data_IF_874347650300
#
_entry.id   IF_874347650300
#
_cell.length_a   1.000
_cell.length_b   1.000
_cell.length_c   1.000
_cell.angle_alpha   90.00
_cell.angle_beta   90.00
_cell.angle_gamma   90.00
#
_symmetry.space_group_name_H-M   'P 1'
#
loop_
_entity.id
_entity.type
_entity.pdbx_description
1 polymer ?
#
# COMPACT_ATOMS: atom_id res chain seq x y z
N UNK A 1 27.10 -30.04 -5.75
CA UNK A 1 26.24 -28.77 -5.33
C UNK A 1 24.89 -29.44 -5.38
N UNK A 2 24.24 -29.62 -6.46
CA UNK A 2 22.89 -30.11 -6.55
C UNK A 2 22.33 -30.60 -5.62
N UNK A 3 22.51 -31.46 -5.39
CA UNK A 3 22.36 -32.72 -4.16
C UNK A 3 22.12 -32.00 -2.73
N UNK A 4 22.85 -31.06 -2.81
CA UNK A 4 22.92 -29.90 -1.19
C UNK A 4 21.91 -29.17 -1.51
N UNK A 5 21.50 -28.38 -2.45
CA UNK A 5 20.52 -27.32 -2.67
C UNK A 5 19.09 -28.36 -2.93
N UNK A 6 19.06 -29.72 -3.58
CA UNK A 6 17.62 -30.79 -3.13
C UNK A 6 17.35 -30.69 -1.98
N UNK A 7 18.25 -31.10 -1.04
CA UNK A 7 18.05 -31.44 0.22
C UNK A 7 17.43 -30.45 1.06
N UNK A 8 18.39 -29.52 0.69
CA UNK A 8 17.71 -28.21 1.34
C UNK A 8 16.56 -27.73 1.31
N UNK A 9 15.72 -27.88 -0.09
CA UNK A 9 14.77 -27.27 -0.60
C UNK A 9 13.46 -28.77 -0.11
N UNK A 10 14.23 -29.65 0.59
CA UNK A 10 13.36 -31.15 0.57
C UNK A 10 12.70 -30.53 2.49
N UNK A 11 13.73 -29.74 3.13
CA UNK A 11 13.58 -29.94 4.60
C UNK A 11 12.63 -28.15 4.73
N UNK A 12 12.89 -27.30 3.97
CA UNK A 12 12.49 -26.00 3.64
C UNK A 12 10.56 -26.38 3.80
N UNK A 13 10.25 -26.95 2.73
CA UNK A 13 8.55 -27.76 2.65
C UNK A 13 8.22 -28.05 4.26
N UNK A 14 9.04 -28.98 4.96
CA UNK A 14 8.67 -29.27 6.20
C UNK A 14 8.59 -28.36 7.31
N UNK A 15 9.64 -27.62 7.10
CA UNK A 15 9.50 -26.45 7.57
C UNK A 15 8.57 -24.83 7.75
N UNK A 16 7.80 -25.15 6.65
CA UNK A 16 6.92 -24.36 6.47
C UNK A 16 5.14 -24.86 6.40
N UNK A 17 5.36 -26.21 6.48
CA UNK A 17 3.63 -27.21 6.42
C UNK A 17 4.66 -27.95 7.40
N UNK A 18 4.45 -27.57 8.85
CA UNK A 18 4.98 -29.02 9.46
C UNK A 18 3.68 -29.97 9.82
N UNK A 19 2.65 -29.56 10.35
CA UNK A 19 1.51 -30.47 10.29
C UNK A 19 0.44 -31.08 8.79
N UNK A 20 1.16 -32.01 7.70
CA UNK A 20 0.80 -31.83 6.63
C UNK A 20 -0.39 -33.28 6.67
N UNK A 21 -0.38 -33.59 8.00
CA UNK A 21 -1.50 -34.40 8.16
C UNK A 21 -2.94 -33.94 7.99
N UNK A 22 -3.09 -32.86 9.00
CA UNK A 22 -4.53 -32.29 8.91
C UNK A 22 -4.46 -31.00 7.52
N UNK A 23 -3.61 -30.98 7.28
CA UNK A 23 -3.89 -30.24 5.93
C UNK A 23 -5.55 -30.08 5.11
N UNK A 24 -5.50 -31.37 4.72
CA UNK A 24 -6.67 -31.51 3.85
C UNK A 24 -7.93 -31.58 4.58
N UNK A 25 -8.31 -31.95 6.12
CA UNK A 25 -9.31 -32.00 6.85
C UNK A 25 -10.00 -30.42 7.51
N UNK A 26 -8.89 -29.72 7.18
CA UNK A 26 -9.04 -28.04 7.45
C UNK A 26 -10.20 -27.50 5.87
N UNK A 27 -11.32 -26.75 6.70
CA UNK A 27 -11.90 -25.91 5.67
C UNK A 27 -11.87 -24.70 6.32
N UNK A 28 -12.28 -23.71 5.80
CA UNK A 28 -11.66 -22.33 5.94
C UNK A 28 -13.37 -21.82 6.12
N UNK A 29 -13.77 -21.61 7.10
CA UNK A 29 -15.77 -21.25 7.52
C UNK A 29 -15.42 -19.86 6.28
N UNK A 30 -16.71 -19.17 5.82
CA UNK A 30 -16.85 -17.72 4.85
C UNK A 30 -17.07 -17.04 5.62
N UNK A 31 -16.53 -16.05 5.18
CA UNK A 31 -17.17 -14.60 6.26
C UNK A 31 -18.56 -14.52 6.53
N UNK A 32 -19.35 -14.73 5.03
CA UNK A 32 -20.80 -14.82 6.07
C UNK A 32 -20.95 -15.39 6.68
N UNK A 33 -20.36 -16.96 7.50
CA UNK A 33 -20.69 -17.70 8.57
C UNK A 33 -19.52 -16.88 9.79
N UNK A 34 -18.60 -16.40 9.84
CA UNK A 34 -18.12 -15.95 10.61
C UNK A 34 -18.20 -14.55 11.06
N UNK A 35 -19.12 -13.60 10.20
CA UNK A 35 -19.17 -12.40 10.53
C UNK A 35 -19.92 -11.94 11.53
N UNK A 36 -20.57 -12.93 12.35
CA UNK A 36 -21.62 -12.66 13.51
C UNK A 36 -20.55 -13.23 14.86
N UNK A 37 -19.84 -13.93 14.91
CA UNK A 37 -18.97 -14.27 15.37
C UNK A 37 -17.73 -14.48 15.84
N UNK A 38 -16.58 -13.45 15.05
CA UNK A 38 -15.52 -13.66 14.35
C UNK A 38 -14.58 -12.39 15.02
N UNK A 39 -13.50 -12.19 15.77
CA UNK A 39 -13.13 -11.11 15.72
C UNK A 39 -12.37 -10.14 14.58
N UNK A 40 -12.47 -8.77 14.92
CA UNK A 40 -11.91 -8.02 13.99
C UNK A 40 -10.43 -6.72 14.10
N UNK A 41 -9.53 -7.22 13.48
CA UNK A 41 -8.34 -6.74 13.62
C UNK A 41 -8.13 -5.60 12.53
N UNK A 42 -7.75 -4.23 12.94
CA UNK A 42 -7.14 -3.30 12.46
C UNK A 42 -5.91 -3.02 11.56
N UNK A 43 -5.56 -3.00 10.51
CA UNK A 43 -4.25 -2.81 10.46
C UNK A 43 -4.24 -1.51 9.87
N UNK A 44 -2.81 -0.55 9.88
CA UNK A 44 -2.47 0.65 10.38
C UNK A 44 -2.92 1.46 8.83
N UNK A 45 -2.97 0.85 7.94
CA UNK A 45 -3.27 1.68 6.61
C UNK A 45 -4.89 1.81 6.59
N UNK A 46 -5.36 1.19 7.23
CA UNK A 46 -7.53 0.96 7.38
C UNK A 46 -7.55 2.22 8.43
N UNK A 47 -6.68 2.10 9.21
CA UNK A 47 -6.39 3.68 10.40
C UNK A 47 -6.14 5.22 9.61
N UNK A 48 -5.82 4.95 8.30
CA UNK A 48 -5.20 6.17 7.91
C UNK A 48 -5.97 6.31 6.54
N UNK A 49 -6.74 5.43 6.05
CA UNK A 49 -7.28 5.59 4.99
C UNK A 49 -9.19 6.79 5.03
N UNK A 50 -9.63 7.00 6.32
CA UNK A 50 -10.59 7.87 6.85
C UNK A 50 -9.91 9.28 6.64
N UNK A 51 -8.85 9.84 6.51
CA UNK A 51 -7.95 10.77 6.55
C UNK A 51 -8.47 11.09 4.44
N UNK A 52 -8.53 10.38 4.12
CA UNK A 52 -8.86 11.04 2.39
C UNK A 52 -10.52 9.98 1.89
N UNK A 53 -11.71 10.58 3.15
CA UNK A 53 -12.58 9.88 2.66
C UNK A 53 -13.69 11.53 2.97
N UNK A 54 -14.98 10.97 2.69
CA UNK A 54 -15.88 12.44 2.96
C UNK A 54 -16.68 12.30 4.34
N UNK A 55 -17.10 12.99 4.83
CA UNK A 55 -17.66 13.10 5.75
C UNK A 55 -19.10 12.25 6.24
N UNK A 56 -19.24 11.52 5.39
CA UNK A 56 -20.39 10.85 5.50
C UNK A 56 -19.75 9.67 5.70
N UNK A 57 -18.95 8.74 5.05
CA UNK A 57 -18.11 7.79 5.30
C UNK A 57 -17.59 7.70 6.56
N UNK A 58 -16.84 8.52 6.70
CA UNK A 58 -16.23 8.56 8.52
C UNK A 58 -17.16 8.43 9.32
N UNK A 59 -18.98 8.55 9.03
CA UNK A 59 -19.57 8.65 10.15
C UNK A 59 -20.09 7.47 9.82
N UNK A 60 -20.01 6.23 8.73
CA UNK A 60 -20.29 5.19 8.74
C UNK A 60 -19.36 4.30 9.16
N UNK A 61 -18.09 5.00 8.96
CA UNK A 61 -16.65 4.14 10.05
C UNK A 61 -17.15 4.27 11.23
N UNK A 62 -17.22 5.21 11.69
CA UNK A 62 -17.21 5.59 12.80
C UNK A 62 -18.49 4.32 13.76
N UNK A 63 -19.58 4.67 13.13
CA UNK A 63 -20.65 3.79 13.55
C UNK A 63 -20.68 2.20 13.47
N UNK A 64 -19.58 1.53 12.33
CA UNK A 64 -19.42 0.09 12.73
C UNK A 64 -19.22 -0.17 13.60
N UNK A 65 -17.34 0.80 13.60
CA UNK A 65 -16.21 0.52 14.87
C UNK A 65 -17.10 0.60 15.93
N UNK A 66 -17.86 1.72 16.50
CA UNK A 66 -18.44 1.55 18.15
C UNK A 66 -19.30 0.37 17.68
N UNK A 67 -20.55 -0.17 17.23
CA UNK A 67 -20.63 -1.96 16.97
C UNK A 67 -19.84 -2.65 17.39
N UNK A 68 -18.95 -2.67 16.25
CA UNK A 68 -17.91 -3.75 16.42
C UNK A 68 -17.19 -3.73 18.45
N UNK A 69 -16.80 -3.01 18.74
CA UNK A 69 -16.18 -2.34 20.38
C UNK A 69 -17.31 -2.86 20.99
N UNK A 70 -18.38 -2.14 21.15
CA UNK A 70 -19.70 -2.18 21.75
C UNK A 70 -19.70 -4.02 22.37
N UNK A 71 -19.64 -4.93 21.21
CA UNK A 71 -19.25 -6.22 20.98
C UNK A 71 -18.72 -7.16 21.62
N UNK A 72 -17.38 -6.14 22.03
CA UNK A 72 -16.09 -7.05 22.32
C UNK A 72 -15.69 -7.51 21.04
N UNK A 73 -15.30 -6.96 20.00
CA UNK A 73 -15.28 -7.65 18.66
C UNK A 73 -14.16 -6.86 17.97
N UNK A 74 -13.55 -6.06 18.06
CA UNK A 74 -12.90 -4.95 17.44
C UNK A 74 -11.51 -5.02 18.43
N UNK A 75 -10.50 -5.29 18.03
CA UNK A 75 -9.35 -5.22 18.07
C UNK A 75 -8.46 -4.42 17.12
N UNK A 76 -7.08 -3.66 17.83
CA UNK A 76 -6.00 -2.67 17.03
C UNK A 76 -4.37 -3.58 17.66
N UNK A 77 -3.83 -3.88 16.88
CA UNK A 77 -1.99 -4.43 17.11
C UNK A 77 -1.62 -2.98 17.60
N UNK A 78 -0.92 -2.97 18.74
CA UNK A 78 0.19 -2.23 19.00
C UNK A 78 1.26 -1.24 17.79
N UNK A 79 1.47 -2.58 17.24
CA UNK A 79 2.50 -2.30 16.38
C UNK A 79 1.69 -1.55 15.26
N UNK A 80 0.32 -1.42 14.72
CA UNK A 80 -0.15 -0.55 13.76
C UNK A 80 -0.87 0.67 14.43
N UNK A 81 -0.97 0.73 15.53
CA UNK A 81 -1.28 1.82 16.51
C UNK A 81 0.36 2.60 15.99
N UNK A 82 1.51 2.17 16.25
CA UNK A 82 2.56 3.00 15.89
C UNK A 82 2.81 3.42 14.58
N UNK A 83 2.81 2.35 13.61
CA UNK A 83 2.71 2.81 11.88
C UNK A 83 1.79 3.92 11.80
N UNK A 84 0.43 3.76 12.32
CA UNK A 84 -0.78 4.88 12.42
C UNK A 84 -0.19 5.81 12.66
N UNK A 85 0.66 6.15 13.93
CA UNK A 85 1.31 7.57 14.28
C UNK A 85 2.06 8.25 13.63
N UNK A 86 3.15 7.58 12.99
CA UNK A 86 4.35 7.90 12.18
C UNK A 86 3.61 8.77 11.03
N UNK A 87 2.64 7.55 9.95
CA UNK A 87 2.46 8.19 9.26
C UNK A 87 1.04 9.45 9.22
N UNK A 88 -0.07 9.47 10.10
CA UNK A 88 -0.80 10.48 10.40
C UNK A 88 -0.21 11.91 10.40
N UNK A 89 0.66 12.30 10.58
CA UNK A 89 1.70 13.90 10.24
C UNK A 89 1.41 13.64 8.99
N UNK A 90 2.05 12.71 8.46
CA UNK A 90 2.14 13.16 6.80
C UNK A 90 1.14 13.22 6.19
N UNK A 91 -0.13 12.13 6.27
CA UNK A 91 -1.17 12.35 5.57
C UNK A 91 -2.18 13.98 6.36
N UNK A 92 -1.68 14.35 7.28
CA UNK A 92 -2.31 15.68 7.17
C UNK A 92 -1.38 16.61 6.42
N UNK A 93 -0.48 16.34 6.29
CA UNK A 93 0.26 17.60 5.72
C UNK A 93 0.06 17.44 3.84
N UNK A 94 -0.01 16.26 3.79
CA UNK A 94 -0.48 15.90 1.99
C UNK A 94 -1.76 16.65 1.68
N UNK A 95 -2.59 16.60 2.85
CA UNK A 95 -4.08 16.86 2.84
C UNK A 95 -3.87 18.93 2.85
N UNK A 96 -3.17 19.24 3.73
CA UNK A 96 -3.27 20.54 3.46
C UNK A 96 -2.70 21.61 2.80
N UNK A 97 -1.37 20.31 1.86
CA UNK A 97 -0.68 20.59 0.44
C UNK A 97 -1.73 20.72 -0.49
N UNK A 98 -2.36 19.78 -0.60
CA UNK A 98 -3.78 19.22 -1.51
C UNK A 98 -4.37 20.68 -1.94
N UNK A 99 -4.51 21.51 -0.91
CA UNK A 99 -5.46 22.38 -0.56
C UNK A 99 -5.15 23.98 -0.63
N UNK A 100 -3.69 24.16 -0.32
CA UNK A 100 -2.54 25.14 -0.56
C UNK A 100 -2.36 25.26 -1.70
N UNK A 101 -1.85 23.73 -2.51
CA UNK A 101 -1.47 24.48 -4.02
C UNK A 101 -2.57 24.55 -4.61
N UNK A 102 -4.17 24.56 -4.70
CA UNK A 102 -5.49 25.00 -5.03
C UNK A 102 -5.39 26.70 -4.80
N UNK A 103 -5.02 27.10 -3.54
CA UNK A 103 -4.69 28.55 -3.49
C UNK A 103 -3.62 29.19 -4.25
N UNK A 104 -2.60 28.64 -4.51
CA UNK A 104 -1.77 29.08 -5.13
C UNK A 104 -1.62 28.73 -6.94
N UNK A 105 -2.83 29.18 -7.60
CA UNK A 105 -2.89 28.99 -9.06
C UNK A 105 -3.33 29.73 -9.18
N UNK A 106 -2.81 30.20 -10.16
CA UNK A 106 -2.56 31.61 -11.52
C UNK A 106 -4.00 31.35 -12.31
N UNK A 107 -4.76 32.34 -11.94
CA UNK A 107 -6.10 32.15 -13.16
C UNK A 107 -5.60 33.01 -14.12
N UNK A 108 -5.48 32.95 -15.38
CA UNK A 108 -4.97 33.47 -16.61
C UNK A 108 -6.09 34.24 -17.09
N UNK A 109 -5.98 36.02 -17.39
CA UNK A 109 -7.03 36.76 -17.79
C UNK A 109 -6.61 37.26 -19.44
N UNK A 110 -7.60 37.69 -20.18
CA UNK A 110 -7.43 37.94 -21.56
C UNK A 110 -6.51 39.39 -20.59
N UNK A 111 -5.27 39.85 -21.60
CA UNK A 111 -5.00 40.73 -21.68
C UNK A 111 -5.65 42.08 -22.08
N UNK A 112 -5.48 42.96 -21.70
CA UNK A 112 -6.04 44.30 -22.46
C UNK A 112 -5.42 44.64 -24.05
N UNK A 113 -6.34 44.66 -24.97
CA UNK A 113 -6.31 44.89 -26.42
C UNK A 113 -6.24 46.19 -26.79
N UNK A 114 -5.72 47.27 -26.98
CA UNK A 114 -5.86 48.33 -27.52
C UNK A 114 -6.71 48.35 -28.92
N UNK A 115 -6.38 47.58 -29.87
CA UNK A 115 -7.31 47.37 -31.12
C UNK A 115 -9.07 46.79 -30.74
N UNK A 116 -9.09 46.18 -29.11
CA UNK A 116 -10.74 45.11 -29.21
C UNK A 116 -11.55 46.59 -28.20
N UNK A 117 -10.65 47.47 -28.18
CA UNK A 117 -11.30 48.64 -26.97
C UNK A 117 -12.30 49.43 -27.08
N UNK A 118 -12.90 49.12 -28.23
CA UNK A 118 -13.86 49.97 -29.58
C UNK A 118 -15.41 48.50 -29.78
N UNK A 119 -14.92 47.36 -29.26
CA UNK A 119 -15.59 46.67 -29.54
C UNK A 119 -17.00 45.91 -28.13
N UNK A 120 -17.94 46.36 -28.29
CA UNK A 120 -19.24 45.51 -27.17
C UNK A 120 -19.13 44.34 -26.59
N UNK A 121 -18.96 43.56 -27.28
CA UNK A 121 -18.47 42.17 -26.81
C UNK A 121 -17.06 41.87 -25.95
N UNK A 122 -15.95 42.83 -26.29
CA UNK A 122 -15.39 43.64 -25.53
C UNK A 122 -15.03 43.72 -24.10
N UNK A 123 -16.27 44.51 -23.83
CA UNK A 123 -16.84 45.77 -23.06
C UNK A 123 -17.39 44.44 -22.05
N UNK A 124 -18.14 43.48 -22.78
CA UNK A 124 -19.03 42.67 -21.84
C UNK A 124 -18.25 41.76 -21.18
N UNK A 125 -16.75 40.87 -21.71
CA UNK A 125 -15.66 40.37 -21.75
C UNK A 125 -14.84 41.03 -20.47
N UNK A 126 -14.78 42.34 -20.71
CA UNK A 126 -13.44 43.11 -19.14
C UNK A 126 -14.98 42.51 -18.04
N UNK A 127 -15.92 43.18 -18.38
CA UNK A 127 -16.73 43.03 -16.60
C UNK A 127 -17.07 41.30 -16.43
N UNK A 128 -17.16 40.63 -17.02
CA UNK A 128 -16.82 39.24 -16.70
C UNK A 128 -16.02 38.52 -16.12
N UNK A 129 -14.91 39.41 -16.40
CA UNK A 129 -13.58 38.74 -15.93
C UNK A 129 -13.45 40.50 -14.31
N UNK A 130 -14.27 40.84 -14.49
CA UNK A 130 -14.16 41.59 -13.28
C UNK A 130 -14.57 41.06 -12.27
N UNK A 131 -15.85 40.34 -12.40
CA UNK A 131 -16.73 39.48 -11.90
C UNK A 131 -16.10 38.31 -11.26
N UNK A 132 -15.39 37.51 -11.97
CA UNK A 132 -14.39 36.70 -12.00
C UNK A 132 -13.31 36.65 -11.28
N UNK A 133 -12.32 38.10 -11.20
CA UNK A 133 -11.36 38.56 -10.21
C UNK A 133 -11.92 38.65 -9.07
N UNK A 134 -12.95 39.08 -8.70
CA UNK A 134 -13.64 39.19 -7.49
C UNK A 134 -14.22 37.74 -6.23
N UNK A 135 -14.86 36.92 -7.64
CA UNK A 135 -14.84 35.50 -7.32
C UNK A 135 -13.97 35.00 -6.60
N UNK A 136 -12.76 35.01 -7.56
CA UNK A 136 -11.37 34.56 -7.57
C UNK A 136 -10.93 34.85 -5.91
N UNK A 137 -10.83 35.74 -5.68
CA UNK A 137 -10.40 36.43 -4.33
C UNK A 137 -11.06 36.40 -3.02
N UNK A 138 -12.33 35.78 -3.47
CA UNK A 138 -13.20 35.41 -2.22
C UNK A 138 -13.11 33.97 -2.12
N UNK A 139 -12.94 33.02 -3.43
CA UNK A 139 -12.84 31.94 -3.64
C UNK A 139 -11.08 31.62 -2.56
N UNK A 140 -10.14 32.25 -2.57
CA UNK A 140 -8.71 32.46 -1.88
C UNK A 140 -9.06 32.61 -0.48
N UNK A 141 -9.78 33.94 -0.27
CA UNK A 141 -10.28 34.33 1.19
C UNK A 141 -10.49 33.04 1.88
N UNK A 142 -11.75 32.23 1.44
CA UNK A 142 -12.29 30.89 2.24
C UNK A 142 -11.40 30.35 2.13
N UNK A 143 -10.73 29.64 1.22
CA UNK A 143 -9.47 28.44 1.26
C UNK A 143 -8.86 28.87 2.51
N UNK A 144 -8.09 29.81 2.66
CA UNK A 144 -7.13 30.02 3.92
C UNK A 144 -7.75 30.49 5.07
N UNK A 145 -9.04 30.41 5.70
CA UNK A 145 -9.95 29.93 6.41
C UNK A 145 -10.04 28.41 6.94
N UNK A 146 -9.83 27.67 5.93
CA UNK A 146 -10.12 25.89 5.68
C UNK A 146 -8.37 25.44 5.98
N UNK A 147 -7.66 26.65 5.89
CA UNK A 147 -6.06 26.15 6.47
C UNK A 147 -5.68 26.43 6.67
N UNK A 148 -6.02 27.42 7.54
CA UNK A 148 -6.13 27.79 9.21
C UNK A 148 -6.74 26.76 9.80
N UNK A 149 -7.98 26.43 10.07
CA UNK A 149 -8.61 25.73 10.68
C UNK A 149 -7.56 23.80 10.39
N UNK A 150 -7.21 23.87 9.51
CA UNK A 150 -6.55 22.41 9.05
C UNK A 150 -5.01 22.39 10.20
N UNK A 151 -3.91 23.93 10.41
CA UNK A 151 -3.29 24.09 10.92
C UNK A 151 -3.62 24.19 12.30
N UNK A 152 -4.81 24.87 12.46
CA UNK A 152 -4.81 24.75 14.19
C UNK A 152 -5.39 23.11 15.14
N UNK A 153 -5.12 22.01 13.84
CA UNK A 153 -5.85 21.03 14.13
C UNK A 153 -4.27 20.46 15.22
N UNK A 154 -4.32 20.60 16.61
CA UNK A 154 -3.35 19.66 17.78
C UNK A 154 -3.93 18.77 18.73
N UNK A 155 -3.85 17.93 17.38
CA UNK A 155 -4.36 16.03 17.49
C UNK A 155 -5.89 16.43 17.78
N UNK A 156 -6.49 17.21 17.49
CA UNK A 156 -8.19 17.35 17.53
C UNK A 156 -8.92 17.11 16.48
N UNK A 157 -8.43 16.71 15.20
CA UNK A 157 -8.56 16.86 13.75
C UNK A 157 -10.08 15.37 14.31
N UNK A 158 -11.12 15.49 12.78
CA UNK A 158 -12.13 14.87 12.76
C UNK A 158 -11.77 13.00 12.77
N UNK A 159 -10.86 12.61 12.53
CA UNK A 159 -10.62 11.21 12.55
C UNK A 159 -9.92 11.46 13.91
N UNK A 160 -8.77 11.72 14.14
CA UNK A 160 -8.36 11.39 15.48
C UNK A 160 -9.52 11.63 16.85
N UNK A 161 -10.49 12.84 16.56
CA UNK A 161 -11.05 12.68 17.80
C UNK A 161 -12.71 11.55 17.74
N UNK A 162 -12.60 11.27 16.31
CA UNK A 162 -13.32 9.68 16.36
C UNK A 162 -12.71 8.65 16.83
N UNK A 163 -11.38 8.53 16.43
CA UNK A 163 -10.65 7.12 17.45
C UNK A 163 -10.62 7.41 18.61
N UNK A 164 -10.42 8.75 19.44
CA UNK A 164 -10.56 8.81 20.70
C UNK A 164 -11.50 8.70 21.53
N UNK A 165 -12.76 8.62 20.79
CA UNK A 165 -14.14 8.45 21.29
C UNK A 165 -14.55 6.82 21.35
N UNK A 166 -13.99 6.37 20.08
CA UNK A 166 -14.32 4.73 19.62
C UNK A 166 -13.56 3.43 20.10
N UNK A 167 -11.88 3.89 19.93
CA UNK A 167 -10.82 3.06 19.71
C UNK A 167 -10.02 3.11 21.11
N UNK A 168 -10.38 4.05 22.21
CA UNK A 168 -9.06 4.02 23.19
C UNK A 168 -9.03 2.69 23.76
N UNK A 169 -9.58 1.29 23.92
CA UNK A 169 -9.81 0.27 24.73
C UNK A 169 -9.74 -0.88 24.26
N UNK A 170 -9.21 -0.76 22.80
CA UNK A 170 -9.20 -1.82 21.53
C UNK A 170 -7.99 -2.17 21.20
N UNK A 171 -6.79 -1.43 21.92
CA UNK A 171 -5.49 -1.36 21.66
C UNK A 171 -5.28 -3.04 22.29
N UNK A 172 -4.08 -3.68 21.46
CA UNK A 172 -3.54 -4.87 22.36
C UNK A 172 -2.57 -4.60 23.13
N UNK A 173 -2.08 -5.70 24.09
CA UNK A 173 -1.06 -5.47 24.85
C UNK A 173 0.21 -6.00 24.02
N UNK A 174 0.91 -5.62 23.63
CA UNK A 174 2.47 -6.45 22.67
C UNK A 174 3.80 -6.68 23.95
N UNK A 175 3.38 -6.74 25.36
CA UNK A 175 4.21 -6.85 26.38
C UNK A 175 4.57 -8.19 26.63
N UNK A 176 3.15 -9.38 25.94
CA UNK A 176 4.09 -10.54 25.85
C UNK A 176 4.66 -11.10 24.89
N UNK A 177 5.12 -9.86 23.96
CA UNK A 177 6.05 -10.78 22.91
C UNK A 177 7.06 -10.50 23.05
N UNK A 178 7.88 -12.05 22.70
CA UNK A 178 8.93 -12.35 22.94
C UNK A 178 10.11 -11.57 21.42
N UNK A 179 10.88 -10.36 21.60
CA UNK A 179 11.19 -10.07 20.51
C UNK A 179 12.59 -10.72 19.63
N UNK A 180 13.18 -11.69 20.85
CA UNK A 180 14.42 -12.44 20.45
C UNK A 180 13.62 -13.34 19.63
N UNK A 181 12.94 -14.42 20.12
CA UNK A 181 12.64 -14.81 19.26
C UNK A 181 12.00 -14.54 18.14
N UNK A 182 10.78 -13.15 17.87
CA UNK A 182 10.34 -12.64 16.67
C UNK A 182 11.77 -12.27 16.14
N UNK A 183 12.74 -11.82 15.96
CA UNK A 183 14.10 -11.65 15.65
C UNK A 183 14.56 -12.66 14.91
N UNK A 184 14.98 -14.03 15.86
CA UNK A 184 15.18 -15.67 15.02
C UNK A 184 14.26 -15.80 14.15
N UNK A 185 12.77 -15.78 14.36
CA UNK A 185 11.38 -16.02 13.32
C UNK A 185 11.91 -15.54 11.79
N UNK A 186 12.05 -14.12 12.19
CA UNK A 186 12.08 -13.16 10.91
C UNK A 186 13.25 -13.53 9.87
N UNK A 187 14.70 -13.88 10.59
CA UNK A 187 15.78 -14.40 9.86
C UNK A 187 14.73 -15.87 9.30
N UNK A 188 14.69 -15.99 9.90
CA UNK A 188 14.13 -17.54 9.47
C UNK A 188 13.17 -16.95 8.08
N UNK A 189 11.95 -16.58 7.83
CA UNK A 189 11.54 -16.21 7.26
C UNK A 189 11.54 -15.61 6.40
N UNK A 190 12.87 -14.92 6.16
CA UNK A 190 13.76 -13.98 5.20
C UNK A 190 14.36 -15.09 4.54
N UNK A 191 14.87 -16.14 4.90
CA UNK A 191 15.78 -17.36 4.28
C UNK A 191 14.82 -17.78 3.43
N UNK A 192 13.73 -18.30 4.03
CA UNK A 192 12.98 -19.31 3.46
C UNK A 192 11.89 -18.85 2.56
N UNK A 193 11.61 -17.53 2.36
CA UNK A 193 10.30 -16.59 1.64
C UNK A 193 8.76 -16.59 2.45
N UNK A 194 8.97 -16.70 3.55
CA UNK A 194 7.85 -17.40 4.53
C UNK A 194 7.10 -16.09 4.77
N UNK A 195 5.79 -15.86 4.39
CA UNK A 195 5.53 -14.44 4.80
C UNK A 195 5.04 -14.46 6.35
N UNK A 196 4.45 -13.46 7.50
CA UNK A 196 4.43 -12.32 6.63
C UNK A 196 5.98 -11.61 6.62
N UNK A 197 6.55 -10.61 6.19
CA UNK A 197 8.10 -9.59 6.24
C UNK A 197 8.83 -10.11 5.34
N UNK A 198 8.60 -11.24 4.62
CA UNK A 198 9.85 -11.63 3.66
C UNK A 198 10.21 -10.54 2.49
N UNK A 199 9.09 -10.55 1.90
CA UNK A 199 9.17 -9.49 0.40
C UNK A 199 9.77 -8.12 0.61
N UNK A 200 9.97 -7.34 1.90
CA UNK A 200 10.24 -5.83 1.81
C UNK A 200 11.41 -5.90 2.26
N UNK A 201 12.36 -7.14 1.60
CA UNK A 201 14.13 -7.48 1.43
C UNK A 201 14.94 -6.31 1.40
N UNK A 202 14.36 -4.85 1.66
CA UNK A 202 15.49 -3.51 1.99
C UNK A 202 15.20 -2.70 3.14
N UNK A 203 14.16 -3.09 3.66
CA UNK A 203 13.73 -1.95 4.42
C UNK A 203 13.16 -2.80 5.90
N UNK A 204 14.72 -3.30 6.83
CA UNK A 204 14.46 -4.14 8.31
C UNK A 204 13.05 -3.84 9.09
N UNK A 205 13.11 -2.19 9.15
CA UNK A 205 11.59 -1.95 9.97
C UNK A 205 10.45 -2.61 9.72
N UNK A 206 10.21 -2.42 8.31
CA UNK A 206 8.87 -2.74 7.47
C UNK A 206 8.66 -4.01 7.95
N UNK A 207 9.75 -5.37 7.61
CA UNK A 207 9.52 -6.25 7.74
C UNK A 207 9.19 -7.19 9.30
N UNK A 208 9.55 -6.37 10.16
CA UNK A 208 9.73 -6.42 11.86
C UNK A 208 8.10 -6.44 12.21
N UNK A 209 7.71 -5.03 11.73
CA UNK A 209 6.14 -4.63 11.69
C UNK A 209 5.09 -5.55 11.36
N UNK A 210 5.09 -5.85 9.98
CA UNK A 210 4.37 -7.15 9.46
C UNK A 210 4.28 -8.39 10.43
N UNK A 211 5.42 -8.99 10.84
CA UNK A 211 5.85 -9.88 11.87
C UNK A 211 4.93 -9.85 13.23
N UNK A 212 5.50 -8.62 13.85
CA UNK A 212 4.72 -8.16 15.03
C UNK A 212 3.05 -8.07 15.06
N UNK A 213 2.51 -7.23 13.95
CA UNK A 213 1.06 -7.60 13.80
C UNK A 213 0.78 -8.89 13.81
N UNK A 214 1.21 -10.02 13.26
CA UNK A 214 1.10 -11.28 12.54
C UNK A 214 1.00 -11.89 13.95
N UNK A 215 2.15 -12.02 15.22
CA UNK A 215 1.64 -12.44 16.22
C UNK A 215 0.61 -12.23 16.98
N UNK A 216 0.30 -10.54 17.16
CA UNK A 216 -0.68 -9.99 17.95
C UNK A 216 -1.66 -10.80 17.90
N UNK A 217 -1.75 -10.97 16.49
CA UNK A 217 -3.17 -11.48 15.85
C UNK A 217 -2.88 -12.99 15.64
N UNK A 218 -2.46 -13.88 16.21
CA UNK A 218 -2.34 -14.95 16.58
C UNK A 218 -2.50 -14.93 17.77
N UNK A 219 -1.80 -14.29 18.90
CA UNK A 219 -1.72 -14.39 20.64
C UNK A 219 -3.79 -13.36 20.70
N UNK A 220 -3.88 -12.80 20.12
CA UNK A 220 -5.67 -12.76 20.51
C UNK A 220 -6.35 -13.86 19.97
N UNK A 221 -6.15 -14.41 18.86
CA UNK A 221 -7.14 -15.55 18.50
C UNK A 221 -6.87 -16.77 19.55
N UNK A 222 -5.89 -17.01 20.20
CA UNK A 222 -5.49 -18.13 21.07
C UNK A 222 -6.26 -17.89 22.22
N UNK A 223 -6.12 -16.51 22.87
CA UNK A 223 -6.65 -15.93 23.88
C UNK A 223 -8.00 -15.90 23.88
N UNK A 224 -9.07 -15.46 22.98
CA UNK A 224 -10.39 -15.67 23.02
C UNK A 224 -10.91 -16.74 22.25
N UNK A 225 -10.22 -17.94 22.01
CA UNK A 225 -10.15 -18.75 21.25
C UNK A 225 -11.19 -18.67 19.45
N UNK A 226 -11.36 -17.72 19.26
CA UNK A 226 -12.36 -16.87 18.14
C UNK A 226 -11.16 -17.03 16.82
N UNK A 227 -12.40 -16.84 15.41
CA UNK A 227 -11.75 -16.92 14.51
C UNK A 227 -11.56 -15.15 13.94
N UNK A 228 -10.48 -14.68 12.97
CA UNK A 228 -10.25 -13.72 12.89
C UNK A 228 -10.33 -12.82 11.72
N UNK A 229 -10.86 -11.85 11.21
CA UNK A 229 -10.89 -11.15 10.40
C UNK A 229 -10.00 -9.89 10.44
N UNK A 230 -8.66 -10.05 10.30
CA UNK A 230 -7.75 -9.03 9.56
C UNK A 230 -8.10 -8.05 9.04
N UNK A 231 -8.66 -6.77 8.67
CA UNK A 231 -8.86 -5.57 8.29
C UNK A 231 -7.82 -4.75 7.47
N UNK A 232 -7.63 -4.75 6.51
CA UNK A 232 -6.49 -4.30 5.67
C UNK A 232 -6.84 -4.25 4.28
N UNK A 233 -6.45 -3.26 3.70
CA UNK A 233 -6.60 -2.44 2.57
C UNK A 233 -5.16 -3.21 1.70
N UNK A 234 -4.15 -3.44 2.07
CA UNK A 234 -3.31 -3.80 1.35
C UNK A 234 -3.58 -5.17 0.71
N UNK A 235 -2.78 -5.09 -0.72
CA UNK A 235 -2.46 -6.31 -1.54
C UNK A 235 -1.20 -6.42 -1.66
N UNK A 236 -0.57 -6.77 -0.92
CA UNK A 236 0.64 -6.92 -0.64
C UNK A 236 0.57 -8.36 -0.80
N UNK A 237 1.53 -9.01 -1.86
CA UNK A 237 2.06 -10.48 -2.35
C UNK A 237 2.60 -10.96 -1.28
N UNK A 238 2.88 -10.84 -0.14
CA UNK A 238 3.41 -11.28 1.39
C UNK A 238 1.82 -11.67 1.94
N UNK A 239 1.15 -10.97 1.82
CA UNK A 239 -0.84 -11.69 2.56
C UNK A 239 -1.53 -12.06 1.68
N UNK A 240 -1.60 -11.89 0.44
CA UNK A 240 -2.12 -12.21 -0.43
C UNK A 240 -1.90 -13.35 -1.70
N UNK A 241 -2.44 -14.40 -2.19
CA UNK A 241 -1.85 -14.67 -3.40
C UNK A 241 -2.93 -13.71 -4.69
N UNK A 242 -2.04 -13.28 -5.59
CA UNK A 242 -2.38 -12.23 -6.40
C UNK A 242 -2.66 -13.35 -8.34
N UNK A 243 -4.13 -12.99 -9.14
CA UNK A 243 -3.91 -12.65 -9.85
C UNK A 243 -4.25 -11.48 -10.46
N UNK A 244 -3.37 -11.06 -11.27
CA UNK A 244 -3.03 -9.40 -11.49
C UNK A 244 -2.85 -8.51 -10.16
N UNK A 245 -3.59 -7.66 -10.26
CA UNK A 245 -3.68 -6.64 -9.34
C UNK A 245 -4.46 -6.61 -7.94
N UNK A 246 -5.03 -7.85 -8.06
CA UNK A 246 -6.41 -8.27 -6.97
C UNK A 246 -5.90 -9.69 -6.03
N UNK A 247 -5.97 -9.24 -5.00
CA UNK A 247 -5.65 -10.21 -4.28
C UNK A 247 -6.91 -11.15 -4.16
N UNK A 248 -6.91 -12.71 -4.03
CA UNK A 248 -7.59 -13.92 -4.37
C UNK A 248 -7.94 -14.09 -2.72
N UNK A 249 -6.81 -14.79 -2.66
CA UNK A 249 -6.88 -15.39 -1.09
C UNK A 249 -5.90 -15.02 -0.33
N UNK A 250 -6.16 -15.02 0.93
CA UNK A 250 -4.76 -14.95 1.88
C UNK A 250 -3.75 -15.82 1.48
N UNK A 251 -2.50 -15.99 1.70
CA UNK A 251 -1.05 -16.69 1.40
C UNK A 251 -1.66 -17.98 2.50
N UNK A 252 -1.74 -19.08 2.09
CA UNK A 252 -1.99 -20.62 2.76
C UNK A 252 -1.36 -20.85 3.38
N UNK A 253 0.67 -20.14 3.80
CA UNK A 253 0.89 -20.29 4.84
C UNK A 253 0.84 -19.57 5.81
N UNK A 254 -0.05 -18.43 5.81
CA UNK A 254 -0.60 -17.53 6.55
C UNK A 254 -2.36 -18.42 7.28
N UNK A 255 -2.77 -18.85 6.59
CA UNK A 255 -3.87 -19.79 6.60
C UNK A 255 -3.78 -20.99 7.76
N UNK A 256 -2.61 -21.40 7.13
CA UNK A 256 -2.14 -22.83 7.71
C UNK A 256 -1.97 -22.55 9.19
N UNK A 257 -0.78 -21.44 9.54
CA UNK A 257 -0.04 -21.08 10.39
C UNK A 257 -0.83 -20.40 11.45
N UNK A 258 -1.83 -19.71 11.33
CA UNK A 258 -2.90 -19.63 11.90
C UNK A 258 -3.77 -20.83 12.51
N UNK A 259 -4.02 -21.82 11.92
CA UNK A 259 -5.10 -23.04 12.14
C UNK A 259 -4.26 -23.66 12.96
N UNK A 260 -3.21 -24.08 13.03
CA UNK A 260 -2.38 -24.93 13.88
C UNK A 260 -2.13 -24.03 15.12
N UNK A 261 -1.79 -23.18 14.80
CA UNK A 261 -1.75 -22.06 16.47
C UNK A 261 -2.83 -21.82 17.28
N UNK A 262 -3.75 -21.90 16.33
CA UNK A 262 -5.21 -21.64 16.88
C UNK A 262 -6.39 -22.53 17.18
N UNK A 263 -5.59 -23.49 17.17
CA UNK A 263 -6.68 -25.08 17.14
C UNK A 263 -7.29 -25.39 16.04
N UNK A 264 -7.52 -24.92 15.26
CA UNK A 264 -8.33 -25.06 13.75
C UNK A 264 -9.62 -23.52 13.31
N UNK A 265 -8.91 -22.67 14.09
CA UNK A 265 -9.50 -20.96 13.94
C UNK A 265 -9.30 -20.71 12.49
N UNK A 266 -10.31 -19.76 11.95
CA UNK A 266 -10.29 -18.99 10.45
C UNK A 266 -9.78 -18.22 10.80
N UNK A 267 -8.80 -18.28 9.64
CA UNK A 267 -8.22 -16.51 9.21
C UNK A 267 -9.25 -15.76 7.78
N UNK A 268 -9.23 -14.95 7.98
CA UNK A 268 -9.81 -13.87 6.22
C UNK A 268 -9.28 -12.86 6.76
N UNK A 269 -8.55 -12.53 5.31
CA UNK A 269 -8.55 -10.80 5.22
C UNK A 269 -9.09 -9.87 4.09
N UNK A 270 -10.20 -8.90 5.11
CA UNK A 270 -10.79 -8.17 4.04
C UNK A 270 -10.45 -7.07 3.65
N UNK A 271 -11.12 -5.70 3.09
CA UNK A 271 -10.45 -4.70 2.86
C UNK A 271 -11.46 -3.51 3.82
N UNK A 272 -11.70 -2.25 4.03
CA UNK A 272 -12.55 -1.79 4.84
C UNK A 272 -13.83 -1.69 3.97
N UNK A 273 -14.01 -1.49 2.84
CA UNK A 273 -15.33 -1.00 1.96
C UNK A 273 -16.17 -2.93 2.28
N UNK A 274 -15.34 -3.60 1.85
CA UNK A 274 -15.95 -5.01 2.67
C UNK A 274 -16.61 -5.24 3.90
N UNK A 275 -15.49 -4.94 5.04
CA UNK A 275 -16.16 -4.38 6.29
C UNK A 275 -17.16 -3.79 6.64
N UNK A 276 -16.99 -2.34 5.72
CA UNK A 276 -18.62 -1.18 5.64
C UNK A 276 -19.39 -2.02 4.80
N UNK A 277 -19.33 -3.32 3.94
CA UNK A 277 -20.71 -3.54 2.76
C UNK A 277 -21.27 -4.86 3.76
N UNK A 278 -20.44 -5.61 4.78
CA UNK A 278 -20.54 -6.74 5.95
C UNK A 278 -21.53 -6.00 6.90
N UNK A 279 -21.46 -4.57 7.09
CA UNK A 279 -22.77 -4.27 8.50
C UNK A 279 -23.43 -3.34 7.97
N UNK A 280 -23.70 -3.55 6.50
CA UNK A 280 -24.86 -2.49 5.97
C UNK A 280 -24.94 -0.75 6.01
N UNK A 281 -23.51 -0.50 5.40
CA UNK A 281 -23.63 0.52 5.43
C UNK A 281 -23.94 1.51 4.01
N UNK A 282 -23.75 2.50 3.65
CA UNK A 282 -24.90 2.54 2.59
C UNK A 282 -23.62 2.37 1.25
N UNK A 283 -24.47 2.16 0.01
CA UNK A 283 -23.46 1.78 -0.74
C UNK A 283 -23.22 2.96 -1.26
N UNK A 284 -23.34 4.33 -1.33
CA UNK A 284 -22.25 5.62 -1.64
C UNK A 284 -20.97 5.58 -0.49
N UNK A 285 -20.87 5.13 0.69
CA UNK A 285 -19.82 5.34 1.56
C UNK A 285 -18.89 4.01 1.07
N UNK A 286 -19.60 2.55 0.61
CA UNK A 286 -18.81 2.06 0.27
C UNK A 286 -18.01 1.91 -0.74
N UNK A 287 -18.71 2.34 -1.93
CA UNK A 287 -17.69 2.73 -2.93
C UNK A 287 -16.86 4.02 -3.11
N UNK A 288 -16.76 4.96 -1.77
CA UNK A 288 -16.46 5.89 -1.78
C UNK A 288 -14.76 5.64 -1.51
N UNK A 289 -15.23 5.01 0.02
CA UNK A 289 -13.83 3.82 0.75
C UNK A 289 -13.35 3.34 -0.42
N UNK A 290 -13.92 2.00 -1.58
CA UNK A 290 -13.25 0.99 -2.54
C UNK A 290 -12.38 2.07 -3.47
N UNK A 291 -12.76 3.32 -4.03
CA UNK A 291 -12.08 4.30 -4.60
C UNK A 291 -11.03 4.72 -4.13
N UNK A 292 -11.03 5.44 -2.59
CA UNK A 292 -10.07 5.85 -1.68
C UNK A 292 -8.89 4.08 -1.50
N UNK A 293 -9.37 3.48 -1.14
CA UNK A 293 -8.67 1.99 -1.28
C UNK A 293 -7.39 2.15 -2.46
N UNK A 294 -8.31 1.83 -3.29
CA UNK A 294 -7.36 1.54 -4.68
C UNK A 294 -6.39 2.80 -4.98
N UNK A 295 -6.68 4.01 -4.91
CA UNK A 295 -6.08 5.52 -4.81
C UNK A 295 -4.74 4.95 -4.12
N UNK A 296 -5.01 4.77 -2.81
CA UNK A 296 -3.70 4.80 -2.01
C UNK A 296 -3.03 3.05 -1.82
N UNK A 297 -2.93 2.25 -2.64
CA UNK A 297 -2.31 1.00 -3.62
C UNK A 297 -1.88 1.62 -4.42
N UNK A 298 -2.29 2.39 -5.28
CA UNK A 298 -1.73 3.10 -6.84
C UNK A 298 -0.68 4.20 -6.24
N UNK A 299 -0.38 4.66 -5.15
CA UNK A 299 0.28 5.54 -4.90
C UNK A 299 1.45 4.91 -3.74
N UNK A 300 1.16 4.16 -3.40
CA UNK A 300 2.61 3.06 -2.70
C UNK A 300 2.96 2.76 -3.72
N UNK A 301 1.94 1.78 -5.05
CA UNK A 301 2.62 0.71 -5.85
C UNK A 301 3.54 2.21 -6.26
N UNK A 302 3.95 3.41 -6.65
CA UNK A 302 4.66 4.67 -7.33
C UNK A 302 5.76 4.59 -6.49
N UNK A 303 5.36 4.59 -5.26
CA UNK A 303 6.45 4.94 -4.40
C UNK A 303 7.37 4.09 -4.28
N UNK A 304 6.41 2.78 -4.15
CA UNK A 304 7.67 1.63 -4.08
C UNK A 304 8.57 1.14 -5.41
N UNK A 305 7.57 1.64 -6.61
CA UNK A 305 8.69 1.44 -7.78
C UNK A 305 10.17 2.69 -7.95
N UNK A 306 9.12 3.84 -7.20
CA UNK A 306 10.04 4.62 -7.45
C UNK A 306 12.02 4.61 -6.32
N UNK A 307 11.65 4.20 -5.36
CA UNK A 307 12.13 3.66 -3.58
C UNK A 307 13.03 2.44 -3.97
N UNK A 308 12.61 1.59 -5.29
CA UNK A 308 13.47 0.08 -5.00
C UNK A 308 15.13 0.07 -5.05
N UNK A 309 15.49 -0.25 -4.05
CA UNK A 309 17.01 -0.13 -4.11
C UNK A 309 17.95 -0.29 -4.97
N UNK A 310 18.09 0.92 -5.94
CA UNK A 310 18.75 0.11 -7.15
C UNK A 310 20.35 -0.54 -7.06
N UNK A 311 20.92 -0.79 -5.92
CA UNK A 311 22.11 -1.54 -5.60
C UNK A 311 22.37 -2.86 -6.24
N UNK A 312 20.94 -3.15 -6.74
CA UNK A 312 21.74 -4.97 -7.63
C UNK A 312 21.18 -4.62 -8.75
N UNK A 313 20.72 -3.74 -9.31
CA UNK A 313 20.35 -2.72 -10.69
C UNK A 313 21.82 -2.49 -11.00
N UNK A 314 22.27 -1.31 -10.17
CA UNK A 314 23.89 -0.93 -10.50
C UNK A 314 24.55 -1.94 -11.25
N UNK A 315 24.75 -3.05 -10.26
CA UNK A 315 25.77 -3.99 -10.21
C UNK A 315 25.67 -4.47 -11.51
N UNK A 316 24.24 -5.03 -12.16
CA UNK A 316 23.82 -5.64 -12.94
C UNK A 316 24.20 -5.17 -14.34
N UNK A 317 24.18 -3.30 -14.12
CA UNK A 317 23.98 -2.66 -15.60
C UNK A 317 25.26 -1.86 -15.45
N UNK A 318 26.43 -2.07 -14.68
CA UNK A 318 27.66 -2.22 -14.43
C UNK A 318 28.18 -0.67 -14.28
N UNK A 319 27.23 0.09 -13.68
CA UNK A 319 26.88 1.16 -12.77
C UNK A 319 28.03 1.83 -12.10
N UNK A 320 28.91 2.50 -11.90
CA UNK A 320 29.39 3.50 -11.00
C UNK A 320 28.83 3.69 -9.64
N UNK A 321 29.21 3.65 -8.92
CA UNK A 321 28.43 3.71 -7.23
C UNK A 321 28.09 5.07 -7.25
N UNK A 322 29.32 6.26 -7.62
CA UNK A 322 28.84 7.45 -7.60
C UNK A 322 27.67 7.95 -8.59
N UNK A 323 27.31 7.44 -9.38
CA UNK A 323 26.50 7.51 -10.52
C UNK A 323 25.06 7.17 -10.53
N UNK A 324 24.45 8.14 -10.44
CA UNK A 324 22.70 7.87 -9.86
C UNK A 324 21.77 7.01 -11.46
N UNK A 325 21.27 6.11 -11.43
CA UNK A 325 20.35 4.92 -11.90
C UNK A 325 19.13 5.65 -11.63
N UNK A 326 18.53 6.26 -13.03
CA UNK A 326 17.26 6.72 -12.75
C UNK A 326 15.89 5.83 -13.85
N UNK A 327 14.92 5.89 -13.02
CA UNK A 327 13.98 4.97 -14.19
C UNK A 327 13.11 6.25 -14.50
N UNK A 328 12.79 6.18 -16.07
CA UNK A 328 12.12 6.91 -17.06
C UNK A 328 10.78 6.60 -17.56
N UNK A 329 10.67 5.10 -17.89
CA UNK A 329 9.56 4.78 -18.39
C UNK A 329 9.23 3.18 -17.97
N UNK A 330 8.66 3.07 -17.91
CA UNK A 330 7.42 1.74 -17.74
C UNK A 330 6.64 0.96 -18.76
N UNK A 331 6.92 -0.05 -19.63
CA UNK A 331 5.51 -0.47 -20.41
C UNK A 331 5.39 -2.20 -20.14
N UNK A 332 4.14 -2.24 -19.94
CA UNK A 332 3.97 -3.88 -20.13
C UNK A 332 2.69 -3.89 -20.95
N UNK A 333 3.13 -5.24 -21.77
CA UNK A 333 2.20 -5.71 -22.45
C UNK A 333 1.87 -7.14 -21.99
N UNK A 334 0.46 -7.18 -22.34
CA UNK A 334 -0.11 -8.73 -21.75
C UNK A 334 -1.04 -9.02 -22.82
N UNK A 335 -0.42 -10.87 -22.98
CA UNK A 335 -1.27 -11.50 -23.87
C UNK A 335 -0.77 -12.62 -23.81
N UNK A 336 -0.38 -13.67 -24.36
CA UNK A 336 -0.25 -15.05 -24.39
C UNK A 336 1.25 -15.04 -23.24
N UNK A 337 1.77 -14.31 -23.61
CA UNK A 337 3.24 -13.65 -22.72
C UNK A 337 3.35 -11.97 -21.51
N UNK A 338 3.63 -12.29 -20.34
CA UNK A 338 3.97 -10.81 -20.11
C UNK A 338 5.05 -9.99 -20.44
N UNK A 339 5.06 -9.15 -21.18
CA UNK A 339 6.27 -8.05 -21.40
C UNK A 339 6.25 -7.15 -20.70
N UNK A 340 7.83 -6.74 -20.19
CA UNK A 340 7.69 -5.59 -19.26
C UNK A 340 8.72 -4.90 -19.66
N UNK A 341 9.13 -3.59 -20.31
CA UNK A 341 10.14 -3.37 -20.67
C UNK A 341 10.16 -2.08 -20.18
N UNK A 342 11.27 -1.83 -19.63
CA UNK A 342 11.81 -0.55 -18.90
C UNK A 342 13.24 0.00 -19.63
N UNK A 343 13.22 1.76 -19.07
CA UNK A 343 14.08 2.32 -19.62
C UNK A 343 14.57 2.96 -18.25
N UNK A 344 15.92 3.26 -18.03
CA UNK A 344 16.77 3.66 -17.44
C UNK A 344 18.07 4.59 -17.96
N UNK A 345 18.18 5.69 -17.36
CA UNK A 345 18.88 6.46 -17.48
C UNK A 345 20.03 6.42 -15.92
N UNK A 346 21.59 6.87 -17.14
CA UNK A 346 22.69 6.68 -15.93
C UNK A 346 22.98 8.38 -15.61
N UNK A 347 23.14 8.78 -14.56
CA UNK A 347 23.71 10.13 -14.60
C UNK A 347 24.86 10.29 -14.15
N UNK A 348 25.71 11.29 -14.13
CA UNK A 348 27.40 11.16 -13.42
C UNK A 348 27.00 12.13 -11.80
N UNK A 349 27.52 12.68 -11.28
CA UNK A 349 28.08 12.89 -9.90
C UNK A 349 27.32 14.45 -10.48
N UNK A 350 27.34 15.15 -11.17
CA UNK A 350 26.96 16.72 -11.88
C UNK A 350 25.28 16.36 -12.38
N UNK A 351 24.63 15.02 -12.50
CA UNK A 351 23.20 14.81 -12.68
C UNK A 351 23.15 14.97 -14.63
N UNK A 352 24.35 14.71 -15.31
CA UNK A 352 24.01 15.12 -16.62
C UNK A 352 23.93 13.66 -16.68
N UNK A 353 23.46 13.13 -17.92
CA UNK A 353 23.12 11.74 -18.45
C UNK A 353 24.29 11.21 -19.29
N UNK A 354 24.49 10.11 -19.00
CA UNK A 354 25.41 9.38 -19.24
C UNK A 354 25.63 8.24 -20.81
N UNK A 355 24.10 7.68 -20.07
CA UNK A 355 24.00 6.48 -20.95
C UNK A 355 22.39 6.19 -20.61
N UNK A 356 21.53 5.42 -21.32
CA UNK A 356 20.40 5.11 -21.72
C UNK A 356 20.47 3.56 -21.67
N UNK A 357 19.96 2.71 -20.45
CA UNK A 357 19.71 1.35 -20.23
C UNK A 357 18.15 0.91 -20.89
N UNK A 358 17.62 0.18 -21.65
CA UNK A 358 16.57 -0.70 -22.27
C UNK A 358 16.86 -2.07 -21.02
N UNK A 359 15.77 -2.41 -20.34
CA UNK A 359 15.64 -4.08 -19.82
C UNK A 359 14.44 -4.59 -20.17
N UNK A 360 14.41 -5.66 -20.35
CA UNK A 360 13.52 -6.43 -20.71
C UNK A 360 13.04 -7.26 -20.09
N UNK A 361 11.93 -7.96 -19.77
CA UNK A 361 11.29 -9.45 -18.93
C UNK A 361 10.54 -10.08 -19.57
N UNK A 362 10.47 -11.08 -20.16
CA UNK A 362 8.98 -11.82 -20.66
C UNK A 362 9.00 -13.12 -19.87
N UNK A 363 7.56 -12.93 -19.25
CA UNK A 363 7.35 -14.33 -18.65
C UNK A 363 6.36 -15.04 -19.74
N UNK A 364 6.33 -16.53 -20.28
CA UNK A 364 5.44 -17.20 -20.66
C UNK A 364 4.15 -17.23 -20.01
N UNK A 365 3.18 -16.85 -20.39
CA UNK A 365 1.93 -17.37 -19.55
C UNK A 365 1.72 -18.44 -19.83
N UNK A 366 2.07 -19.51 -20.58
CA UNK A 366 1.30 -20.50 -20.95
C UNK A 366 2.43 -21.48 -21.29
N UNK A 367 2.09 -22.58 -21.20
CA UNK A 367 3.26 -23.87 -20.90
C UNK A 367 3.71 -24.04 -22.57
N UNK A 368 4.96 -24.49 -22.71
CA UNK A 368 6.31 -24.26 -21.52
C UNK A 368 6.62 -22.71 -20.52
N UNK A 369 6.77 -23.17 -19.44
CA UNK A 369 6.72 -21.60 -18.91
C UNK A 369 7.85 -21.39 -19.02
N UNK A 370 8.48 -20.13 -19.48
CA UNK A 370 9.76 -19.62 -20.30
C UNK A 370 9.60 -18.83 -19.80
N UNK A 371 10.96 -18.18 -18.66
CA UNK A 371 11.06 -16.78 -18.88
C UNK A 371 12.54 -16.31 -19.48
N UNK A 372 13.10 -15.35 -19.59
CA UNK A 372 13.29 -14.72 -20.65
C UNK A 372 13.75 -13.20 -20.46
N UNK A 373 14.72 -12.52 -19.60
CA UNK A 373 15.18 -11.26 -19.41
C UNK A 373 16.34 -10.47 -20.00
N UNK A 374 17.05 -9.37 -20.19
CA UNK A 374 18.25 -8.93 -20.50
C UNK A 374 18.19 -7.63 -20.85
N UNK A 375 19.19 -6.60 -20.74
CA UNK A 375 19.52 -5.51 -21.12
C UNK A 375 20.58 -4.97 -22.19
N UNK A 376 20.09 -3.61 -22.73
CA UNK A 376 21.33 -3.41 -23.82
C UNK A 376 21.44 -1.33 -22.98
N UNK A 377 22.87 -1.11 -22.89
CA UNK A 377 23.10 0.00 -22.35
C UNK A 377 23.42 0.65 -23.99
N UNK A 378 23.17 1.58 -23.40
CA UNK A 378 23.48 2.86 -24.93
C UNK A 378 24.29 4.17 -24.42
N UNK A 379 25.60 4.56 -25.54
CA UNK A 379 25.94 5.86 -25.27
C UNK A 379 25.03 6.74 -25.37
N UNK A 380 25.20 8.13 -25.37
CA UNK A 380 24.10 9.23 -26.13
C UNK A 380 24.27 8.96 -27.63
N UNK A 381 25.21 8.49 -27.68
CA UNK A 381 25.26 8.66 -29.76
C UNK A 381 24.36 7.61 -30.05
N UNK A 382 23.79 6.57 -29.60
CA UNK A 382 22.61 5.50 -29.99
C UNK A 382 23.52 4.45 -29.97
N UNK A 383 25.21 4.17 -29.42
CA UNK A 383 26.07 3.10 -29.69
C UNK A 383 25.05 2.31 -28.73
N UNK A 384 25.36 0.53 -28.68
CA UNK A 384 25.73 -0.28 -27.83
C UNK A 384 26.76 -0.70 -26.97
N UNK A 385 26.78 -0.07 -25.82
CA UNK A 385 28.18 0.07 -24.77
C UNK A 385 28.08 -1.46 -23.78
N UNK A 386 26.99 -2.30 -23.59
CA UNK A 386 26.76 -3.22 -22.71
C UNK A 386 25.51 -3.91 -23.32
N UNK A 387 25.69 -5.45 -22.35
CA UNK A 387 24.11 -5.89 -23.41
C UNK A 387 24.12 -7.25 -22.56
N UNK A 388 23.33 -7.90 -22.10
CA UNK A 388 23.27 -9.25 -21.47
C UNK A 388 21.86 -9.76 -21.70
N UNK A 389 21.65 -10.74 -22.02
CA UNK A 389 20.24 -11.75 -22.35
C UNK A 389 20.54 -13.17 -21.32
N UNK A 390 19.57 -13.37 -20.70
CA UNK A 390 18.77 -14.13 -19.65
C UNK A 390 18.19 -15.07 -19.90
N UNK A 391 18.20 -16.51 -20.40
CA UNK A 391 16.98 -17.21 -20.30
C UNK A 391 17.14 -19.04 -19.71
N UNK A 392 15.89 -19.00 -19.02
CA UNK A 392 15.83 -19.73 -17.63
C UNK A 392 14.88 -20.52 -18.46
#
# INVERSE_FOLDING_TARGET
>A
MEFHQIMSSIFSKKDIYPDAKTAFNFSLRSLDELKDNCLFVLDANVLLLPFTTDGKSLYEIKRIYQILVTSERLFIPAQAVREYLDNRATKLTETYKSISDKSSQNFKFVCPHPLLSGMDEYAELEQVERELKESIKKYQKELKKVLASIKSWGWDDPVSKMYHEVLQDTVLDDAELNLSEIKVDLERRNKLKIPPGYKDGGKDDNQAGDLLIWNEIINLAKSKEKDVVFVSGDNKADWWHKSDKKGIYPRFELVDEFRESTGGKSFHIVSLSQLLSTFDASDESVTAIKSSESESVATETEQIVNEVDRSPLKKKFGIPDKHELKKVTYNVKSGMSQEEDWTFHELNESGELVSIIEYWNTTSIVPPFDFNAGYKKYDLTGKIISSAAYKI
#
